data_IF_758629544689
#
_entry.id   IF_758629544689
#
_cell.length_a   1.000
_cell.length_b   1.000
_cell.length_c   1.000
_cell.angle_alpha   90.00
_cell.angle_beta   90.00
_cell.angle_gamma   90.00
#
_symmetry.space_group_name_H-M   'P 1'
#
loop_
_entity.id
_entity.type
_entity.pdbx_description
1 polymer ?
#
# COMPACT_ATOMS: atom_id res chain seq x y z
N UNK A 1 -16.44 14.52 5.09
CA UNK A 1 -14.86 15.29 3.54
C UNK A 1 -15.78 15.04 2.01
N UNK A 2 -15.13 15.94 1.66
CA UNK A 2 -15.62 15.86 0.17
C UNK A 2 -15.39 14.41 -0.74
N UNK A 3 -14.26 13.76 -0.33
CA UNK A 3 -14.19 12.02 -0.11
C UNK A 3 -15.13 10.99 -0.19
N UNK A 4 -15.73 11.56 1.10
CA UNK A 4 -17.31 11.02 1.41
C UNK A 4 -18.39 11.12 0.63
N UNK A 5 -18.35 11.72 -0.09
CA UNK A 5 -19.24 12.47 -0.96
C UNK A 5 -19.04 11.92 -2.71
N UNK A 6 -18.06 11.79 -2.84
CA UNK A 6 -17.55 11.30 -4.25
C UNK A 6 -17.34 10.39 -4.68
N UNK A 7 -16.58 9.60 -3.83
CA UNK A 7 -16.09 8.25 -4.07
C UNK A 7 -17.57 7.00 -3.64
N UNK A 8 -18.42 7.34 -2.88
CA UNK A 8 -19.42 6.27 -2.83
C UNK A 8 -20.39 6.49 -3.98
N UNK A 9 -20.64 7.68 -4.27
CA UNK A 9 -21.38 8.52 -5.72
C UNK A 9 -21.15 7.64 -7.08
N UNK A 10 -19.04 7.41 -6.78
CA UNK A 10 -19.05 7.00 -7.74
C UNK A 10 -18.65 5.49 -8.02
N UNK A 11 -18.94 5.05 -6.81
CA UNK A 11 -18.72 3.32 -6.63
C UNK A 11 -20.27 2.97 -7.17
N UNK A 12 -21.05 3.49 -6.52
CA UNK A 12 -22.33 3.61 -6.73
C UNK A 12 -22.89 3.40 -8.51
N UNK A 13 -22.38 4.36 -8.62
CA UNK A 13 -22.71 4.88 -10.63
C UNK A 13 -21.98 3.95 -11.33
N UNK A 14 -20.56 3.43 -11.29
CA UNK A 14 -19.77 2.47 -11.74
C UNK A 14 -20.46 0.99 -11.32
N UNK A 15 -21.28 0.21 -10.56
CA UNK A 15 -21.80 -0.69 -9.64
C UNK A 15 -23.39 -1.01 -10.56
N UNK A 16 -23.86 0.65 -11.11
CA UNK A 16 -24.90 0.77 -11.90
C UNK A 16 -24.92 0.02 -13.10
N UNK A 17 -23.87 0.52 -13.82
CA UNK A 17 -23.26 0.14 -15.38
C UNK A 17 -23.60 -0.62 -15.87
N UNK A 18 -24.48 -1.85 -15.70
CA UNK A 18 -24.57 -3.39 -15.87
C UNK A 18 -22.96 -3.82 -16.20
N UNK A 19 -22.10 -4.19 -16.29
CA UNK A 19 -20.98 -4.95 -16.53
C UNK A 19 -19.37 -4.85 -15.49
N UNK A 20 -18.46 -5.33 -16.01
CA UNK A 20 -17.20 -6.25 -15.13
C UNK A 20 -16.86 -5.17 -13.91
N UNK A 21 -17.66 -4.50 -13.35
CA UNK A 21 -17.43 -3.43 -12.13
C UNK A 21 -19.14 -3.32 -11.12
N UNK A 22 -19.77 -4.36 -11.48
CA UNK A 22 -20.93 -4.36 -10.39
C UNK A 22 -21.03 -5.07 -9.36
N UNK A 23 -20.31 -6.16 -9.32
CA UNK A 23 -19.58 -6.30 -8.26
C UNK A 23 -18.38 -6.06 -7.58
N UNK A 24 -18.21 -4.55 -8.08
CA UNK A 24 -17.08 -4.06 -7.25
C UNK A 24 -17.70 -3.69 -5.90
N UNK A 25 -16.43 -3.61 -5.00
CA UNK A 25 -16.35 -3.42 -3.32
C UNK A 25 -15.46 -2.37 -2.95
N UNK A 26 -15.71 -0.90 -2.42
CA UNK A 26 -14.81 -0.44 -1.65
C UNK A 26 -13.98 -1.02 -0.31
N UNK A 27 -12.81 -0.86 -0.37
CA UNK A 27 -12.70 -0.74 0.82
C UNK A 27 -11.25 -0.09 0.94
N UNK A 28 -11.38 0.71 2.14
CA UNK A 28 -10.35 2.22 2.58
C UNK A 28 -8.95 1.32 3.00
N UNK A 29 -8.22 1.63 2.37
CA UNK A 29 -6.55 1.36 2.80
C UNK A 29 -5.87 2.61 2.62
N UNK A 30 -4.99 2.09 3.77
CA UNK A 30 -3.60 3.63 3.43
C UNK A 30 -3.56 4.21 4.65
N UNK A 31 -2.81 5.67 4.75
CA UNK A 31 -2.52 6.34 6.10
C UNK A 31 -3.31 7.10 6.55
N UNK A 32 -4.40 8.07 6.00
CA UNK A 32 -5.18 8.22 6.89
C UNK A 32 -6.81 7.74 7.05
N UNK A 33 -6.80 6.18 7.25
CA UNK A 33 -7.72 4.84 7.78
C UNK A 33 -7.25 4.21 8.57
N UNK A 34 -6.19 4.49 8.25
CA UNK A 34 -4.69 3.88 9.59
C UNK A 34 -4.36 4.46 10.54
N UNK A 35 -5.20 5.69 10.52
CA UNK A 35 -4.81 7.44 11.33
C UNK A 35 -3.36 7.16 11.81
N UNK A 36 -2.35 7.42 10.96
CA UNK A 36 -1.00 7.29 11.01
C UNK A 36 -0.52 8.83 9.75
N UNK A 37 -1.21 9.66 9.56
CA UNK A 37 -0.84 10.88 9.37
C UNK A 37 -0.72 12.10 10.03
N UNK A 38 0.24 12.39 9.41
CA UNK A 38 0.64 14.24 10.76
C UNK A 38 -0.43 15.25 10.24
N UNK A 39 0.13 15.45 8.68
CA UNK A 39 -0.42 16.24 8.15
C UNK A 39 -1.86 16.19 7.68
N UNK A 40 -2.63 17.50 7.66
CA UNK A 40 -3.90 17.32 7.18
C UNK A 40 -4.25 16.81 6.11
N UNK A 41 -4.90 15.41 6.08
CA UNK A 41 -5.42 14.61 4.56
C UNK A 41 -5.62 15.12 3.73
N UNK A 42 -4.53 15.98 2.43
CA UNK A 42 -5.25 15.87 1.31
C UNK A 42 -5.05 14.72 -0.02
N UNK A 43 -4.39 13.57 0.57
CA UNK A 43 -4.28 12.16 -0.23
C UNK A 43 -4.99 11.08 0.51
N UNK A 44 -5.95 10.63 -0.03
CA UNK A 44 -6.91 9.47 0.02
C UNK A 44 -6.18 8.23 -0.82
N UNK A 45 -5.98 6.80 0.10
CA UNK A 45 -5.89 5.75 -1.33
C UNK A 45 -7.22 4.53 -0.72
N UNK A 46 -8.02 4.93 -2.22
CA UNK A 46 -8.88 3.77 -2.34
C UNK A 46 -9.11 2.66 -2.92
N UNK A 47 -9.02 1.16 -2.50
CA UNK A 47 -9.06 -0.05 -3.47
C UNK A 47 -10.39 -0.22 -3.63
N UNK A 48 -10.72 -0.90 -4.69
CA UNK A 48 -11.91 -1.02 -5.72
C UNK A 48 -11.61 -2.57 -5.85
N UNK A 49 -12.28 -3.03 -4.94
CA UNK A 49 -12.28 -5.05 -5.05
C UNK A 49 -13.09 -5.46 -5.85
N UNK A 50 -12.32 -6.22 -6.70
CA UNK A 50 -13.55 -7.00 -8.02
C UNK A 50 -13.31 -8.71 -7.11
N UNK A 51 -14.24 -9.48 -6.49
CA UNK A 51 -14.12 -10.88 -6.38
C UNK A 51 -13.87 -11.24 -7.51
N UNK A 52 -12.82 -12.48 -7.45
CA UNK A 52 -13.05 -13.71 -8.61
C UNK A 52 -12.65 -14.34 -7.83
N UNK A 53 -13.07 -14.89 -6.74
CA UNK A 53 -13.27 -16.19 -6.09
C UNK A 53 -13.64 -17.17 -6.38
N UNK A 54 -14.73 -16.89 -7.43
CA UNK A 54 -15.61 -18.43 -7.99
C UNK A 54 -14.69 -18.68 -9.27
N UNK A 55 -13.27 -18.34 -9.06
CA UNK A 55 -12.81 -18.49 -10.76
C UNK A 55 -11.88 -18.70 -10.64
N UNK A 56 -11.62 -20.37 -11.03
CA UNK A 56 -10.14 -20.84 -11.06
C UNK A 56 -8.71 -20.03 -11.98
N UNK A 57 -8.64 -19.62 -10.84
CA UNK A 57 -6.69 -18.92 -11.63
C UNK A 57 -5.72 -19.83 -11.20
N UNK A 58 -4.80 -19.52 -12.11
CA UNK A 58 -3.22 -19.97 -12.25
C UNK A 58 -2.63 -18.99 -12.20
N UNK A 59 -1.54 -18.80 -11.12
CA UNK A 59 -0.45 -17.26 -10.56
C UNK A 59 0.78 -18.32 -11.17
N UNK A 60 1.27 -17.54 -11.98
CA UNK A 60 2.64 -17.40 -12.93
C UNK A 60 3.47 -16.38 -12.28
N UNK A 61 5.06 -16.62 -11.55
CA UNK A 61 5.60 -15.54 -11.20
C UNK A 61 6.06 -14.87 -12.69
N UNK A 62 6.16 -13.41 -12.49
CA UNK A 62 6.46 -12.58 -13.34
C UNK A 62 8.02 -12.40 -13.69
N UNK A 63 8.71 -12.45 -12.31
CA UNK A 63 9.93 -12.02 -11.85
C UNK A 63 10.24 -13.14 -10.89
N UNK A 64 11.76 -12.98 -10.52
CA UNK A 64 12.38 -13.59 -9.54
C UNK A 64 12.06 -12.85 -8.01
N UNK A 65 11.20 -11.90 -7.60
CA UNK A 65 10.93 -11.63 -6.81
C UNK A 65 10.15 -11.90 -5.80
N UNK A 66 8.71 -12.84 -6.95
CA UNK A 66 7.34 -13.41 -5.84
C UNK A 66 6.74 -12.51 -5.65
N UNK A 67 6.78 -11.14 -6.16
CA UNK A 67 5.52 -10.27 -5.89
C UNK A 67 4.76 -9.68 -6.85
N UNK A 68 4.63 -10.01 -8.00
CA UNK A 68 4.30 -9.92 -9.28
C UNK A 68 3.76 -11.29 -9.81
N UNK A 69 2.80 -11.15 -10.47
CA UNK A 69 1.75 -12.24 -11.62
C UNK A 69 1.41 -12.26 -12.53
N UNK A 70 1.59 -13.29 -13.71
CA UNK A 70 0.30 -13.73 -14.32
C UNK A 70 -0.41 -14.28 -13.90
N UNK A 71 -2.17 -14.00 -14.99
CA UNK A 71 -2.64 -14.20 -14.14
C UNK A 71 -3.66 -15.22 -15.43
N UNK A 72 -3.81 -16.54 -15.25
CA UNK A 72 -4.06 -17.49 -16.51
C UNK A 72 -5.65 -18.45 -15.85
N UNK A 73 -6.77 -18.05 -16.68
CA UNK A 73 -7.55 -18.99 -16.20
C UNK A 73 -7.59 -20.43 -16.60
N UNK A 74 -7.63 -21.48 -15.76
CA UNK A 74 -7.15 -22.77 -15.73
C UNK A 74 -8.38 -23.34 -16.62
N UNK A 75 -9.74 -22.41 -16.54
CA UNK A 75 -10.95 -22.85 -17.35
C UNK A 75 -11.93 -21.74 -17.78
N UNK A 76 -12.58 -22.18 -19.01
CA UNK A 76 -13.47 -21.07 -19.00
C UNK A 76 -14.05 -19.89 -18.08
N UNK A 77 -13.92 -18.58 -17.67
CA UNK A 77 -14.41 -18.43 -16.38
C UNK A 77 -16.23 -18.20 -16.63
N UNK A 78 -16.31 -18.41 -15.08
CA UNK A 78 -18.15 -17.89 -15.69
C UNK A 78 -18.45 -16.50 -15.53
N UNK A 79 -17.93 -15.81 -15.09
CA UNK A 79 -17.97 -14.40 -15.63
C UNK A 79 -17.18 -14.14 -16.45
N UNK A 80 -18.18 -14.19 -17.72
CA UNK A 80 -17.71 -13.94 -19.08
C UNK A 80 -17.47 -12.78 -19.48
N UNK A 81 -17.58 -11.99 -18.70
CA UNK A 81 -17.02 -10.69 -18.99
C UNK A 81 -15.52 -10.52 -18.43
N UNK A 82 -14.92 -11.02 -17.89
CA UNK A 82 -13.48 -11.42 -17.80
C UNK A 82 -12.54 -11.77 -18.73
N UNK A 83 -13.44 -12.30 -20.10
CA UNK A 83 -12.50 -12.34 -21.54
C UNK A 83 -12.23 -11.74 -22.27
N UNK A 84 -13.10 -10.73 -22.37
CA UNK A 84 -12.81 -9.54 -22.93
C UNK A 84 -11.33 -8.66 -22.36
N UNK A 85 -11.21 -9.16 -21.25
CA UNK A 85 -9.74 -8.47 -20.75
C UNK A 85 -8.44 -9.73 -21.02
N UNK A 86 -8.70 -10.63 -21.37
CA UNK A 86 -7.09 -11.47 -21.82
C UNK A 86 -6.28 -10.45 -23.04
N UNK A 87 -5.39 -10.58 -22.30
CA UNK A 87 -4.27 -10.30 -23.86
C UNK A 87 -4.24 -11.29 -24.92
N UNK A 88 -3.08 -11.06 -25.67
CA UNK A 88 -2.94 -12.23 -26.96
C UNK A 88 -2.31 -13.58 -26.20
N UNK A 89 -1.30 -13.71 -24.68
CA UNK A 89 -1.49 -14.78 -24.68
C UNK A 89 -2.67 -15.57 -23.57
N UNK A 90 -3.52 -15.04 -23.69
CA UNK A 90 -4.47 -15.75 -22.77
C UNK A 90 -4.50 -15.19 -21.44
N UNK A 91 -3.58 -14.36 -20.95
CA UNK A 91 -3.21 -13.83 -19.42
C UNK A 91 -4.34 -12.62 -19.14
N UNK A 92 -5.28 -12.68 -18.03
CA UNK A 92 -6.07 -11.34 -17.74
C UNK A 92 -5.13 -10.14 -17.73
N UNK A 93 -5.19 -9.02 -17.82
CA UNK A 93 -4.86 -7.70 -18.74
C UNK A 93 -5.03 -6.72 -17.18
N UNK A 94 -4.45 -6.49 -16.17
CA UNK A 94 -4.54 -5.25 -15.24
C UNK A 94 -4.84 -4.02 -16.09
N UNK A 95 -3.63 -3.42 -17.36
CA UNK A 95 -3.64 -2.76 -17.78
C UNK A 95 -5.49 -2.98 -18.99
N UNK A 96 -6.25 -3.10 -19.12
CA UNK A 96 -6.88 -3.68 -20.47
C UNK A 96 -8.22 -3.22 -19.08
N UNK A 97 -8.37 -3.83 -18.12
CA UNK A 97 -9.23 -3.52 -16.65
C UNK A 97 -9.24 -1.97 -16.46
N UNK A 98 -7.90 -1.98 -16.10
CA UNK A 98 -7.81 -0.46 -15.13
C UNK A 98 -8.18 0.52 -16.19
N UNK A 99 -7.85 0.31 -17.61
CA UNK A 99 -8.06 1.29 -18.60
C UNK A 99 -9.49 1.48 -19.09
N UNK A 100 -10.14 0.32 -18.59
CA UNK A 100 -11.90 0.24 -18.92
C UNK A 100 -12.61 0.89 -17.39
N UNK A 101 -11.91 0.88 -16.49
CA UNK A 101 -12.66 1.59 -15.02
C UNK A 101 -12.19 2.92 -15.51
N UNK A 102 -10.88 3.51 -15.93
CA UNK A 102 -10.23 4.84 -16.18
C UNK A 102 -11.46 5.79 -16.74
N UNK A 103 -11.40 4.96 -17.81
CA UNK A 103 -12.73 5.66 -18.72
C UNK A 103 -14.18 5.75 -18.15
N UNK A 104 -14.51 4.73 -17.49
CA UNK A 104 -16.33 4.77 -17.05
C UNK A 104 -15.74 6.22 -15.76
N UNK A 105 -14.82 5.94 -15.06
CA UNK A 105 -14.57 7.23 -14.07
C UNK A 105 -14.52 8.22 -14.78
N UNK A 106 -13.92 8.54 -16.01
CA UNK A 106 -13.54 9.99 -16.45
C UNK A 106 -15.25 10.49 -16.64
N UNK A 107 -15.83 9.30 -17.60
CA UNK A 107 -17.25 9.94 -17.55
C UNK A 107 -17.90 10.36 -16.58
N UNK A 108 -17.77 9.26 -15.68
CA UNK A 108 -18.83 9.64 -14.64
C UNK A 108 -17.87 11.47 -13.46
N UNK A 109 -16.57 11.54 -13.58
CA UNK A 109 -16.92 12.52 -13.03
C UNK A 109 -17.39 13.87 -13.62
N UNK A 110 -17.71 14.13 -14.69
CA UNK A 110 -18.25 14.51 -15.42
C UNK A 110 -19.62 15.73 -14.69
N UNK A 111 -20.21 14.18 -14.20
CA UNK A 111 -21.46 14.70 -14.04
C UNK A 111 -21.75 15.26 -12.77
N UNK A 112 -20.50 15.54 -11.81
CA UNK A 112 -20.62 15.93 -10.70
C UNK A 112 -21.34 17.46 -10.98
N UNK A 113 -22.23 18.21 -10.16
CA UNK A 113 -22.73 19.45 -10.35
C UNK A 113 -22.02 20.70 -9.26
N UNK A 114 -21.87 19.98 -8.37
CA UNK A 114 -21.60 20.73 -7.12
C UNK A 114 -19.94 20.57 -6.15
N UNK A 115 -19.29 20.01 -7.03
CA UNK A 115 -17.98 19.62 -7.20
C UNK A 115 -17.54 19.50 -8.32
N UNK A 116 -16.00 20.25 -8.35
CA UNK A 116 -15.17 20.01 -9.73
C UNK A 116 -14.51 18.98 -9.23
N UNK A 117 -14.42 18.10 -10.05
CA UNK A 117 -13.92 16.69 -10.00
C UNK A 117 -13.00 16.31 -11.37
N UNK A 118 -11.71 15.96 -11.50
CA UNK A 118 -11.00 15.68 -12.46
C UNK A 118 -10.28 14.02 -12.59
N UNK A 119 -9.80 13.77 -13.41
CA UNK A 119 -9.41 12.64 -13.35
C UNK A 119 -7.70 13.10 -13.77
N UNK A 120 -6.50 13.17 -12.80
CA UNK A 120 -5.27 13.50 -13.30
C UNK A 120 -4.21 12.61 -14.15
N UNK A 121 -3.78 13.36 -15.35
CA UNK A 121 -3.23 11.89 -16.38
C UNK A 121 -2.61 11.09 -15.99
N UNK A 122 -2.34 10.29 -16.59
CA UNK A 122 -2.35 8.84 -16.11
C UNK A 122 -0.32 8.48 -15.74
N UNK A 123 -0.06 8.44 -14.62
CA UNK A 123 1.43 8.33 -14.48
C UNK A 123 2.02 6.97 -14.60
N UNK A 124 3.22 6.61 -15.59
CA UNK A 124 3.57 5.94 -15.97
C UNK A 124 3.91 4.79 -15.18
N UNK A 125 3.99 3.54 -14.89
CA UNK A 125 3.94 2.39 -14.19
C UNK A 125 3.05 2.47 -12.40
N UNK A 126 2.40 4.02 -12.47
CA UNK A 126 1.39 3.75 -11.47
C UNK A 126 0.27 3.27 -11.23
N UNK A 127 -0.09 2.26 -10.43
CA UNK A 127 -1.62 1.53 -10.66
C UNK A 127 -2.60 2.28 -10.13
N UNK A 128 -2.53 3.49 -9.92
CA UNK A 128 -3.30 4.12 -9.29
C UNK A 128 -4.26 5.24 -10.75
N UNK A 129 -5.97 5.53 -10.42
CA UNK A 129 -6.56 6.03 -11.50
C UNK A 129 -6.52 7.58 -10.21
N UNK A 130 -5.96 7.92 -9.93
CA UNK A 130 -6.10 9.80 -9.13
C UNK A 130 -6.90 10.51 -9.92
N UNK A 131 -8.23 10.59 -8.40
CA UNK A 131 -8.91 12.12 -8.74
C UNK A 131 -8.46 13.30 -8.24
N UNK A 132 -8.29 14.40 -8.55
CA UNK A 132 -8.32 15.90 -8.15
C UNK A 132 -9.78 16.63 -8.01
N UNK A 133 -10.01 16.39 -6.58
CA UNK A 133 -11.20 17.02 -6.00
C UNK A 133 -10.86 18.71 -5.77
N UNK A 134 -11.24 19.77 -6.27
CA UNK A 134 -11.06 21.20 -5.81
C UNK A 134 -11.73 21.35 -5.06
N UNK A 135 -10.77 21.79 -3.84
CA UNK A 135 -10.89 22.26 -2.37
C UNK A 135 -10.25 23.29 -2.07
N UNK A 136 -10.67 24.48 -1.96
CA UNK A 136 -9.91 25.83 -1.69
C UNK A 136 -9.92 25.82 -0.45
N UNK A 137 -8.26 25.83 0.38
CA UNK A 137 -7.22 26.40 -0.18
C UNK A 137 -6.45 25.24 -1.07
N UNK A 138 -6.84 23.67 -0.50
CA UNK A 138 -5.46 22.85 -0.72
C UNK A 138 -6.37 21.19 -1.17
N UNK A 139 -6.34 21.12 -2.67
CA UNK A 139 -7.04 20.49 -3.55
C UNK A 139 -6.68 19.03 -3.05
N UNK A 140 -7.73 18.15 -2.88
CA UNK A 140 -8.02 16.82 -2.78
C UNK A 140 -7.31 15.86 -3.57
N UNK A 141 -6.62 15.03 -3.22
CA UNK A 141 -6.05 13.48 -4.40
C UNK A 141 -6.58 12.38 -3.57
N UNK A 142 -7.74 11.40 -4.86
CA UNK A 142 -7.64 10.27 -4.36
C UNK A 142 -7.61 9.45 -5.32
N UNK A 143 -6.10 8.12 -5.02
CA UNK A 143 -5.85 7.39 -5.64
C UNK A 143 -6.74 5.93 -5.57
N UNK A 144 -7.31 6.25 -6.79
CA UNK A 144 -8.61 4.79 -7.25
C UNK A 144 -7.51 3.39 -7.65
N UNK A 145 -7.11 2.28 -6.86
CA UNK A 145 -6.53 1.08 -6.72
C UNK A 145 -7.40 -0.07 -7.36
N UNK A 146 -7.55 -0.47 -8.67
CA UNK A 146 -7.97 -1.26 -9.11
C UNK A 146 -7.68 -2.60 -8.28
N UNK A 147 -8.01 -3.70 -7.76
CA UNK A 147 -8.06 -4.71 -6.94
C UNK A 147 -8.65 -5.74 -7.65
N UNK A 148 -8.06 -7.15 -7.12
CA UNK A 148 -8.80 -8.79 -7.64
C UNK A 148 -8.76 -8.88 -6.32
N UNK A 149 -9.20 -9.62 -5.80
CA UNK A 149 -9.61 -10.87 -4.18
C UNK A 149 -10.07 -11.97 -4.98
N UNK A 150 -8.94 -13.03 -4.93
CA UNK A 150 -8.67 -14.58 -5.67
C UNK A 150 -8.74 -15.19 -4.18
N UNK A 151 -9.71 -16.39 -4.52
CA UNK A 151 -9.85 -17.63 -4.05
C UNK A 151 -8.66 -18.67 -4.00
N UNK A 152 -7.36 -17.95 -3.58
CA UNK A 152 -6.07 -18.92 -3.55
C UNK A 152 -5.38 -18.91 -2.65
N UNK A 153 -4.74 -20.04 -1.87
CA UNK A 153 -3.26 -19.70 -1.16
C UNK A 153 -2.24 -18.68 -1.00
N UNK A 154 -1.97 -18.25 0.37
CA UNK A 154 -0.66 -17.35 -0.47
C UNK A 154 -0.01 -17.72 -0.93
N UNK A 155 0.81 -17.24 -2.51
CA UNK A 155 1.94 -17.75 -2.87
C UNK A 155 3.40 -18.36 -1.67
N UNK A 156 4.15 -19.16 -2.44
CA UNK A 156 5.67 -19.39 -1.60
C UNK A 156 6.09 -18.64 -1.12
N UNK A 157 5.87 -18.23 -2.12
CA UNK A 157 7.16 -16.66 -2.43
C UNK A 157 6.69 -15.85 -0.68
N UNK A 158 5.73 -16.35 0.15
CA UNK A 158 5.35 -15.58 1.42
C UNK A 158 5.89 -16.63 2.52
N UNK A 159 5.73 -17.54 2.27
CA UNK A 159 6.10 -18.37 3.24
C UNK A 159 7.20 -18.27 4.54
N UNK A 160 8.06 -17.83 4.05
CA UNK A 160 8.76 -17.00 5.31
C UNK A 160 8.62 -15.71 5.33
N UNK A 161 7.60 -15.08 5.19
CA UNK A 161 6.85 -13.49 5.54
C UNK A 161 6.38 -13.88 6.60
N UNK A 162 6.04 -12.38 6.84
CA UNK A 162 4.77 -12.17 7.90
C UNK A 162 5.27 -12.88 9.42
N UNK A 163 6.62 -12.07 10.04
CA UNK A 163 7.07 -13.28 10.96
C UNK A 163 7.15 -12.57 12.84
N UNK A 164 5.80 -12.15 12.72
CA UNK A 164 4.56 -11.96 14.03
C UNK A 164 4.62 -12.91 15.06
N UNK A 165 5.14 -13.97 15.45
CA UNK A 165 4.75 -14.76 15.97
C UNK A 165 5.18 -14.55 17.26
N UNK A 166 6.45 -14.31 17.27
CA UNK A 166 6.93 -13.75 18.33
C UNK A 166 5.94 -12.21 19.30
N UNK A 167 5.22 -11.46 18.57
CA UNK A 167 4.98 -10.50 18.21
C UNK A 167 3.73 -10.07 19.16
N UNK A 168 2.62 -10.82 17.67
CA UNK A 168 1.22 -11.22 17.63
C UNK A 168 0.26 -12.32 17.96
N UNK A 169 1.72 -13.52 17.95
CA UNK A 169 1.52 -14.54 17.98
C UNK A 169 1.21 -15.59 17.02
N UNK A 170 1.55 -16.66 17.07
CA UNK A 170 1.10 -17.98 16.22
C UNK A 170 -0.32 -18.06 15.33
N UNK A 171 -1.19 -18.04 16.59
CA UNK A 171 -2.72 -18.06 16.24
C UNK A 171 -2.78 -16.90 15.03
N UNK A 172 -2.75 -15.55 15.81
CA UNK A 172 -2.94 -14.49 14.76
C UNK A 172 -2.27 -14.36 13.24
N UNK A 173 -1.20 -14.87 13.05
CA UNK A 173 -0.29 -15.20 11.72
C UNK A 173 -1.15 -16.03 11.30
N UNK A 174 -1.45 -17.26 11.34
CA UNK A 174 -1.90 -18.88 11.19
C UNK A 174 -3.55 -17.81 10.12
N UNK A 175 -4.07 -17.06 11.41
CA UNK A 175 -5.37 -16.37 10.85
C UNK A 175 -5.24 -15.78 9.86
N UNK A 176 -4.05 -14.61 9.27
CA UNK A 176 -4.04 -14.01 8.43
C UNK A 176 -3.93 -14.98 7.72
N UNK A 177 -2.75 -15.88 7.77
CA UNK A 177 -2.42 -16.29 5.85
C UNK A 177 -3.73 -17.47 5.37
N UNK A 178 -4.68 -17.50 6.18
CA UNK A 178 -5.74 -18.25 5.59
C UNK A 178 -7.11 -17.27 5.06
N UNK A 179 -6.54 -15.87 4.85
CA UNK A 179 -7.25 -15.19 4.07
C UNK A 179 -7.24 -14.61 2.93
N UNK A 180 -8.31 -14.41 2.16
CA UNK A 180 -8.27 -14.41 0.75
C UNK A 180 -7.20 -13.52 0.04
N UNK A 181 -6.51 -13.45 -0.94
CA UNK A 181 -5.60 -13.30 -1.93
C UNK A 181 -5.54 -11.91 -2.22
N UNK A 182 -5.18 -11.02 -2.32
CA UNK A 182 -5.14 -9.60 -2.77
C UNK A 182 -4.32 -9.22 -4.12
N UNK A 183 -4.75 -8.87 -5.31
CA UNK A 183 -4.15 -8.71 -6.81
C UNK A 183 -3.99 -7.45 -6.92
N UNK A 184 -3.54 -6.01 -6.63
CA UNK A 184 -3.24 -4.89 -7.36
C UNK A 184 -3.01 -5.26 -9.04
N UNK A 185 -3.66 -4.30 -9.55
CA UNK A 185 -3.05 -4.15 -11.23
C UNK A 185 -2.53 -2.80 -11.23
N UNK A 186 -1.04 -3.51 -10.72
CA UNK A 186 0.30 -2.95 -11.56
C UNK A 186 1.17 -3.43 -12.25
N UNK A 187 1.97 -2.58 -13.02
CA UNK A 187 2.50 -3.34 -14.01
C UNK A 187 3.80 -3.15 -13.28
N UNK A 188 4.67 -4.61 -13.55
CA UNK A 188 6.37 -4.69 -13.12
C UNK A 188 7.26 -4.06 -14.13
N UNK A 189 7.99 -2.90 -13.44
CA UNK A 189 9.02 -2.86 -14.20
C UNK A 189 10.14 -3.30 -14.80
N UNK A 190 10.32 -4.45 -13.98
CA UNK A 190 11.35 -5.20 -14.10
C UNK A 190 10.95 -6.30 -15.97
N UNK A 191 10.45 -6.09 -16.13
CA UNK A 191 9.37 -7.19 -17.78
C UNK A 191 10.21 -6.12 -18.56
N UNK A 192 10.77 -7.03 -20.03
CA UNK A 192 11.76 -6.68 -20.38
C UNK A 192 10.45 -5.93 -21.94
N UNK A 193 9.21 -6.18 -21.86
CA UNK A 193 8.41 -5.86 -22.33
C UNK A 193 7.37 -5.56 -21.98
N UNK A 194 7.12 -4.26 -21.49
CA UNK A 194 5.64 -3.60 -20.88
C UNK A 194 4.68 -4.02 -21.26
N UNK A 195 4.09 -5.21 -21.18
CA UNK A 195 2.49 -5.34 -21.69
C UNK A 195 1.62 -4.87 -21.20
N UNK A 196 1.69 -5.00 -19.95
CA UNK A 196 0.80 -4.32 -18.25
C UNK A 196 -0.47 -5.47 -18.42
N UNK A 197 0.12 -6.57 -18.06
CA UNK A 197 -0.34 -8.01 -17.89
C UNK A 197 0.02 -8.45 -16.35
N UNK A 198 0.77 -7.76 -15.81
CA UNK A 198 1.35 -8.50 -14.37
C UNK A 198 0.11 -7.88 -13.49
N UNK A 199 -0.04 -8.55 -12.04
CA UNK A 199 -0.87 -8.24 -11.28
C UNK A 199 0.41 -7.94 -9.69
N UNK A 200 0.10 -7.30 -9.20
CA UNK A 200 1.17 -7.26 -7.74
C UNK A 200 0.44 -8.31 -6.44
N UNK A 201 1.01 -8.81 -5.67
CA UNK A 201 0.56 -8.88 -4.22
C UNK A 201 0.17 -7.58 -3.58
N UNK A 202 -0.75 -7.91 -2.89
CA UNK A 202 -1.47 -6.55 -1.76
C UNK A 202 -1.51 -7.22 0.01
N UNK A 203 -1.12 -6.82 0.43
CA UNK A 203 -1.76 -7.26 1.75
C UNK A 203 -2.36 -5.99 2.57
N UNK A 204 -2.30 -4.93 2.20
CA UNK A 204 -3.63 -3.88 2.73
C UNK A 204 -4.11 -4.20 3.75
N UNK A 205 -5.09 -5.26 3.35
CA UNK A 205 -6.35 -5.61 4.18
C UNK A 205 -5.32 -6.25 5.94
N UNK A 206 -4.31 -6.73 5.96
CA UNK A 206 -3.61 -7.90 6.83
C UNK A 206 -2.88 -6.43 7.53
N UNK A 207 -1.90 -5.82 7.09
CA UNK A 207 -1.37 -4.25 7.58
C UNK A 207 -2.42 -3.36 8.02
N UNK A 208 -3.30 -3.50 7.83
CA UNK A 208 -4.39 -2.60 8.74
C UNK A 208 -4.86 -2.84 9.88
N UNK A 209 -5.26 -4.38 9.95
CA UNK A 209 -5.35 -5.42 11.05
C UNK A 209 -3.98 -5.19 11.85
N UNK A 210 -2.65 -5.24 11.49
CA UNK A 210 -1.93 -5.05 12.28
C UNK A 210 -1.86 -3.78 12.83
N UNK A 211 -2.02 -2.93 12.37
CA UNK A 211 -1.85 -1.61 12.71
C UNK A 211 -3.16 -1.47 13.73
N UNK A 212 -4.24 -1.74 13.38
CA UNK A 212 -5.32 -1.95 14.46
C UNK A 212 -5.27 -2.36 15.54
N UNK A 213 -4.39 -3.81 15.41
CA UNK A 213 -4.41 -4.68 16.53
C UNK A 213 -2.43 -5.02 17.04
N UNK A 214 -2.36 -3.29 17.19
CA UNK A 214 -0.42 -3.81 17.10
C UNK A 214 0.27 -3.64 18.73
N UNK A 215 -0.62 -4.33 19.50
CA UNK A 215 0.02 -4.45 20.73
C UNK A 215 0.39 -6.19 20.71
N UNK A 216 1.19 -6.09 22.14
CA UNK A 216 1.81 -7.95 22.26
C UNK A 216 0.12 -7.99 23.12
N UNK A 217 0.01 -6.70 24.01
CA UNK A 217 -1.37 -7.40 24.50
C UNK A 217 -2.35 -6.89 23.79
N UNK A 218 -4.03 -7.49 23.98
CA UNK A 218 -5.14 -7.95 23.13
C UNK A 218 -5.35 -6.15 23.79
N UNK A 219 -4.53 -5.93 25.22
CA UNK A 219 -5.74 -4.23 25.36
C UNK A 219 -4.83 -3.02 25.03
N UNK A 220 -3.65 -3.13 24.42
CA UNK A 220 -2.74 -2.47 23.93
C UNK A 220 -3.88 -0.88 23.24
N UNK A 221 -3.48 0.11 23.68
CA UNK A 221 -4.19 1.67 23.40
C UNK A 221 -5.69 1.23 23.24
N UNK A 222 -6.49 0.44 23.93
CA UNK A 222 -7.65 0.26 24.29
C UNK A 222 -8.27 1.62 25.00
N UNK A 223 -9.67 1.18 25.73
CA UNK A 223 -9.48 2.62 26.64
C UNK A 223 -9.11 2.42 28.06
N UNK A 224 -9.35 1.53 28.65
CA UNK A 224 -8.79 0.48 29.89
C UNK A 224 -7.47 -0.08 29.89
N UNK A 225 -6.74 0.11 28.38
CA UNK A 225 -5.53 -0.39 28.75
C UNK A 225 -4.11 0.44 28.43
N UNK A 226 -3.23 -0.08 28.81
CA UNK A 226 -1.85 0.88 28.69
C UNK A 226 -1.33 1.74 27.52
N UNK A 227 -1.38 2.46 27.15
CA UNK A 227 -1.29 3.69 25.70
C UNK A 227 0.18 3.12 25.51
N UNK A 228 1.07 2.87 24.25
CA UNK A 228 1.99 2.97 23.39
C UNK A 228 2.72 4.10 22.31
N UNK A 229 3.81 4.11 22.29
CA UNK A 229 4.00 5.03 21.65
C UNK A 229 4.48 4.30 19.79
N UNK A 230 4.04 3.18 19.23
CA UNK A 230 3.90 2.38 17.89
C UNK A 230 3.59 3.39 17.46
N UNK A 231 2.23 3.44 17.02
CA UNK A 231 1.56 4.60 16.18
C UNK A 231 2.40 6.03 15.99
N UNK A 232 2.96 6.57 17.01
CA UNK A 232 3.63 7.95 17.11
C UNK A 232 4.84 7.68 16.31
N UNK A 233 5.63 6.77 16.59
CA UNK A 233 6.75 6.53 15.81
C UNK A 233 6.77 6.11 14.87
N UNK A 234 5.20 5.55 14.08
CA UNK A 234 5.29 5.83 12.38
C UNK A 234 5.05 6.86 12.13
N UNK A 235 4.46 7.38 12.78
CA UNK A 235 3.93 9.00 11.69
C UNK A 235 4.88 9.45 12.28
N UNK A 236 5.71 9.92 12.99
CA UNK A 236 7.02 10.63 13.07
C UNK A 236 7.73 10.26 11.61
N UNK A 237 8.32 8.55 11.58
CA UNK A 237 8.98 8.44 10.31
C UNK A 237 8.31 8.43 9.05
N UNK A 238 7.37 8.83 8.91
CA UNK A 238 6.46 8.76 7.89
C UNK A 238 6.13 10.35 7.37
N UNK A 239 6.18 11.17 8.38
CA UNK A 239 6.53 12.88 8.52
C UNK A 239 7.23 13.16 7.90
N UNK A 240 8.72 12.55 9.10
CA UNK A 240 10.28 12.79 8.19
C UNK A 240 10.53 12.81 6.73
N UNK A 241 10.09 11.47 6.33
CA UNK A 241 10.30 11.27 4.86
C UNK A 241 9.53 11.94 4.03
N UNK A 242 8.21 12.56 3.99
CA UNK A 242 7.49 13.09 3.80
C UNK A 242 8.30 14.71 3.60
N UNK A 243 9.11 15.08 4.53
CA UNK A 243 9.18 16.42 4.52
C UNK A 243 10.19 16.58 3.74
N UNK A 244 11.32 15.59 4.19
CA UNK A 244 13.07 15.59 3.29
C UNK A 244 12.45 15.25 1.86
N UNK A 245 11.43 14.47 1.30
CA UNK A 245 11.08 14.23 -0.43
C UNK A 245 10.57 15.72 -0.54
N UNK A 246 10.02 17.00 0.01
CA UNK A 246 9.77 17.94 0.03
C UNK A 246 11.02 18.98 -0.26
N UNK A 247 11.65 19.05 0.52
CA UNK A 247 13.41 19.29 0.16
C UNK A 247 13.56 19.06 -0.65
N UNK A 248 14.10 17.23 -0.97
CA UNK A 248 14.89 17.10 -1.90
C UNK A 248 13.63 15.52 -2.76
N UNK A 249 13.24 16.57 -3.59
CA UNK A 249 12.11 15.72 -4.38
C UNK A 249 12.71 14.86 -5.78
N UNK A 250 13.86 15.15 -6.52
CA UNK A 250 14.79 14.62 -7.03
C UNK A 250 15.10 13.02 -6.57
N UNK A 251 15.98 13.08 -5.66
CA UNK A 251 16.87 12.52 -5.26
C UNK A 251 16.15 11.64 -3.86
N UNK A 252 14.60 12.25 -3.42
CA UNK A 252 14.06 10.89 -3.17
C UNK A 252 13.12 10.66 -3.79
N UNK A 253 12.73 11.20 -4.65
CA UNK A 253 11.45 10.63 -5.81
C UNK A 253 10.74 8.67 -5.56
N UNK A 254 12.34 8.27 -5.40
CA UNK A 254 12.36 6.69 -5.30
C UNK A 254 11.36 6.12 -3.68
N UNK A 255 11.52 6.98 -2.84
CA UNK A 255 10.77 6.76 -1.50
C UNK A 255 9.44 6.78 -1.67
N UNK A 256 8.81 6.18 -0.93
CA UNK A 256 7.73 6.22 -0.53
C UNK A 256 7.30 5.86 0.83
N UNK A 257 6.13 6.01 1.57
CA UNK A 257 5.57 5.87 2.92
C UNK A 257 5.46 4.11 3.27
N UNK A 258 5.25 3.70 1.81
CA UNK A 258 5.70 2.22 2.48
C UNK A 258 6.47 1.61 2.93
N UNK A 259 7.91 2.29 2.43
CA UNK A 259 9.64 1.61 2.56
C UNK A 259 9.58 1.93 4.59
N UNK A 260 9.09 3.08 4.73
CA UNK A 260 9.00 3.62 6.41
C UNK A 260 8.02 2.45 7.15
N UNK A 261 6.72 1.94 6.35
CA UNK A 261 5.74 1.03 7.53
C UNK A 261 6.70 -0.02 7.26
N UNK A 262 7.04 -0.69 6.27
CA UNK A 262 8.19 -1.80 6.25
C UNK A 262 9.12 -2.06 6.71
N UNK A 263 9.65 -1.06 7.20
CA UNK A 263 10.52 -0.63 8.28
C UNK A 263 10.01 -0.69 9.92
N UNK A 264 9.14 -0.04 10.27
CA UNK A 264 8.74 -0.28 11.63
C UNK A 264 7.78 -1.65 11.57
N UNK A 265 7.03 -2.23 10.54
CA UNK A 265 6.96 -3.48 10.88
C UNK A 265 8.05 -4.75 11.13
N UNK A 266 9.59 -4.38 10.73
CA UNK A 266 10.32 -5.28 11.23
C UNK A 266 10.77 -4.80 12.81
N UNK A 267 10.72 -3.48 12.37
CA UNK A 267 10.77 -2.41 14.22
C UNK A 267 10.16 -3.56 15.14
N UNK A 268 9.03 -3.81 15.00
CA UNK A 268 7.88 -4.01 15.57
C UNK A 268 7.82 -5.80 16.10
N UNK A 269 9.11 -6.64 15.38
CA UNK A 269 9.19 -7.67 15.54
C UNK A 269 10.08 -8.03 16.11
N UNK A 270 11.47 -6.63 16.31
CA UNK A 270 12.61 -6.38 16.94
C UNK A 270 12.15 -6.36 18.33
N UNK A 271 11.45 -5.56 18.52
CA UNK A 271 10.86 -5.07 19.94
C UNK A 271 9.44 -5.45 20.16
N UNK A 272 9.06 -6.62 20.68
CA UNK A 272 7.68 -7.15 20.20
C UNK A 272 6.75 -6.92 21.81
N UNK A 273 7.50 -6.34 22.69
CA UNK A 273 6.37 -6.08 24.13
C UNK A 273 5.92 -5.04 23.87
N UNK A 274 4.41 -4.59 24.76
CA UNK A 274 4.59 -3.60 24.91
C UNK A 274 5.08 -2.46 25.79
N UNK A 275 6.01 -2.89 26.72
CA UNK A 275 6.74 -2.14 27.53
C UNK A 275 8.57 -2.10 26.56
N UNK A 276 8.70 -2.17 25.58
CA UNK A 276 9.73 -1.83 24.57
C UNK A 276 9.39 -0.39 23.83
N UNK A 277 7.44 -0.14 24.01
CA UNK A 277 6.96 1.27 23.24
C UNK A 277 6.37 2.07 24.39
N UNK A 278 6.75 2.10 25.58
CA UNK A 278 6.07 3.16 26.50
C UNK A 278 5.82 4.49 26.07
N UNK A 279 4.35 5.36 25.90
CA UNK A 279 4.06 6.13 25.77
C UNK A 279 5.03 7.77 26.56
N UNK A 280 5.88 7.66 27.81
CA UNK A 280 7.12 8.33 27.53
C UNK A 280 7.98 8.48 26.77
N UNK A 281 8.57 7.08 26.31
CA UNK A 281 9.89 6.90 25.40
C UNK A 281 9.76 7.60 24.24
N UNK A 282 8.77 8.27 24.04
CA UNK A 282 8.43 8.04 22.34
C UNK A 282 9.28 8.46 21.46
N UNK A 283 10.58 9.24 21.93
CA UNK A 283 12.01 9.94 21.19
C UNK A 283 12.63 9.03 21.44
N UNK A 284 13.26 8.02 22.16
CA UNK A 284 13.98 6.65 22.07
C UNK A 284 13.57 5.62 21.20
N UNK A 285 11.76 5.18 21.37
CA UNK A 285 11.29 4.60 20.66
C UNK A 285 11.31 4.66 18.98
N UNK A 286 11.67 6.49 18.61
CA UNK A 286 11.27 6.58 17.30
C UNK A 286 13.15 6.82 16.84
N UNK A 287 13.90 7.26 17.29
CA UNK A 287 15.24 7.22 17.05
C UNK A 287 15.83 5.19 17.09
N UNK A 288 15.40 4.33 17.56
CA UNK A 288 15.37 3.21 17.40
C UNK A 288 14.65 2.77 16.05
N UNK A 289 13.76 2.75 15.89
CA UNK A 289 13.25 3.19 14.54
C UNK A 289 13.88 3.46 13.29
N UNK A 290 14.39 4.37 13.73
CA UNK A 290 15.04 5.75 12.63
C UNK A 290 16.45 4.92 12.10
N UNK A 291 16.98 4.70 13.34
CA UNK A 291 18.06 3.46 13.44
C UNK A 291 18.14 2.10 12.58
N UNK A 292 17.21 1.69 12.92
CA UNK A 292 17.19 0.40 11.66
C UNK A 292 16.59 0.95 10.62
N UNK A 293 15.91 1.89 10.04
CA UNK A 293 15.77 2.14 9.37
C UNK A 293 16.90 2.62 7.84
N UNK A 294 17.89 3.65 9.18
CA UNK A 294 19.36 4.11 8.51
C UNK A 294 19.68 2.87 7.71
N UNK A 295 20.22 1.43 8.90
CA UNK A 295 20.84 0.25 8.65
C UNK A 295 20.52 -0.21 7.60
N UNK A 296 19.08 -0.13 7.38
CA UNK A 296 18.29 -0.46 5.76
C UNK A 296 18.98 -0.28 4.79
N UNK A 297 18.65 1.74 4.87
CA UNK A 297 19.36 2.49 3.75
C UNK A 297 20.81 2.21 3.65
N UNK A 298 21.66 2.28 4.50
CA UNK A 298 23.31 1.68 4.39
C UNK A 298 23.44 0.91 3.44
N UNK A 299 22.41 -0.33 3.90
CA UNK A 299 23.07 -2.03 3.63
C UNK A 299 22.07 -1.82 1.87
N UNK A 300 21.31 -1.23 2.01
CA UNK A 300 20.08 -1.12 0.44
C UNK A 300 20.03 -2.23 0.74
N UNK A 301 19.04 -2.74 1.61
CA UNK A 301 18.23 -3.77 1.67
C UNK A 301 17.15 -3.48 2.84
N UNK A 302 16.13 -3.71 2.66
CA UNK A 302 14.94 -3.97 3.10
C UNK A 302 13.83 -4.88 2.52
N UNK A 303 13.62 -5.59 3.06
CA UNK A 303 13.12 -7.23 3.03
C UNK A 303 11.36 -6.48 2.84
N UNK A 304 10.52 -6.88 1.95
CA UNK A 304 8.79 -6.58 1.87
C UNK A 304 8.62 -7.81 3.55
N UNK A 305 8.05 -7.23 3.84
CA UNK A 305 7.57 -7.53 5.26
C UNK A 305 7.03 -9.22 5.30
N UNK A 306 6.26 -9.53 3.81
CA UNK A 306 5.54 -10.31 3.64
C UNK A 306 6.08 -11.15 2.46
N UNK A 307 7.21 -10.92 1.93
CA UNK A 307 7.44 -11.56 1.25
C UNK A 307 9.42 -11.01 1.26
N UNK A 308 9.72 -12.34 1.97
CA UNK A 308 11.55 -12.01 2.20
C UNK A 308 12.47 -11.54 1.16
N UNK A 309 12.53 -12.50 -0.20
CA UNK A 309 12.91 -12.14 -1.28
C UNK A 309 12.80 -11.01 -2.03
N UNK A 310 11.92 -10.11 -1.92
CA UNK A 310 11.46 -9.01 -2.80
C UNK A 310 12.12 -7.47 -1.87
N UNK A 311 13.34 -7.41 -2.09
CA UNK A 311 14.06 -6.55 -1.35
C UNK A 311 13.21 -5.16 -2.30
N UNK A 312 12.65 -3.83 -1.07
CA UNK A 312 11.96 -2.56 -1.45
C UNK A 312 13.05 -1.69 -1.65
N UNK A 313 14.47 -1.80 -1.20
CA UNK A 313 15.65 -0.87 -1.62
C UNK A 313 16.36 -1.59 -2.71
N UNK A 314 16.52 -0.75 -3.96
CA UNK A 314 17.05 -1.58 -5.36
C UNK A 314 18.74 -1.22 -4.16
N UNK A 315 19.40 -1.96 -5.12
CA UNK A 315 20.87 -1.56 -5.53
C UNK A 315 21.37 -0.88 -6.01
N UNK A 316 20.17 -0.84 -7.47
CA UNK A 316 20.55 0.20 -8.34
C UNK A 316 20.69 1.32 -7.76
N UNK A 317 19.83 1.96 -6.56
CA UNK A 317 19.04 2.79 -6.08
C UNK A 317 20.60 3.11 -4.79
N UNK A 318 21.59 2.59 -5.15
CA UNK A 318 22.35 2.78 -3.59
C UNK A 318 22.39 4.04 -3.21
N UNK A 319 22.76 5.44 -4.18
CA UNK A 319 22.93 6.79 -4.28
C UNK A 319 22.41 7.13 -3.23
N UNK A 320 20.68 7.12 -3.85
CA UNK A 320 19.61 7.66 -3.04
C UNK A 320 19.52 6.96 -1.84
N UNK A 321 19.61 5.84 -1.76
CA UNK A 321 19.61 5.49 0.02
C UNK A 321 20.93 5.65 0.72
N UNK A 322 22.28 5.74 0.43
CA UNK A 322 23.39 6.82 0.92
C UNK A 322 22.71 8.37 1.53
N UNK A 323 22.10 9.00 0.24
CA UNK A 323 21.90 10.19 0.23
C UNK A 323 20.35 10.38 1.46
N UNK A 324 19.35 9.73 1.49
CA UNK A 324 18.27 9.32 1.99
C UNK A 324 18.64 9.33 3.67
N UNK A 325 19.88 7.94 3.86
CA UNK A 325 20.46 7.98 4.66
C UNK A 325 21.45 9.28 5.90
N UNK A 326 22.29 9.94 4.86
CA UNK A 326 22.81 11.10 4.84
C UNK A 326 21.82 12.03 5.76
N UNK A 327 20.63 12.66 4.99
CA UNK A 327 19.71 13.12 5.47
C UNK A 327 19.26 13.24 6.87
N UNK A 328 18.76 11.70 6.82
CA UNK A 328 18.39 11.37 8.37
C UNK A 328 19.71 11.61 9.48
N UNK A 329 20.81 11.10 8.87
CA UNK A 329 21.48 11.34 10.20
C UNK A 329 21.96 12.55 10.66
N UNK A 330 21.74 13.54 9.81
CA UNK A 330 21.56 15.33 9.64
C UNK A 330 20.67 15.47 10.40
N UNK A 331 19.44 15.23 10.27
CA UNK A 331 18.40 15.47 11.63
C UNK A 331 18.67 15.22 12.39
N UNK A 332 18.86 13.79 13.11
CA UNK A 332 19.38 13.06 14.15
C UNK A 332 20.50 14.00 14.88
N UNK A 333 21.43 14.07 14.41
CA UNK A 333 22.05 15.06 14.71
C UNK A 333 22.22 16.48 15.43
N UNK A 334 21.06 17.15 14.47
CA UNK A 334 20.89 18.57 15.07
C UNK A 334 19.51 18.75 15.51
N UNK A 335 19.19 17.86 15.85
CA UNK A 335 17.60 17.56 17.15
C UNK A 335 16.01 17.71 15.88
N UNK A 336 16.21 17.42 14.80
CA UNK A 336 15.34 17.32 13.78
C UNK A 336 14.95 18.76 13.69
N UNK A 337 15.97 19.46 12.45
CA UNK A 337 15.55 20.72 12.30
C UNK A 337 13.99 20.99 11.55
N UNK A 338 14.25 19.97 10.52
CA UNK A 338 13.04 20.00 9.71
C UNK A 338 11.52 19.66 10.09
N UNK A 339 11.24 19.88 11.34
CA UNK A 339 9.98 19.75 11.95
C UNK A 339 9.72 20.87 12.71
N UNK A 340 10.48 21.76 12.30
CA UNK A 340 10.32 23.48 13.00
C UNK A 340 10.00 24.14 11.40
N UNK A 341 10.63 24.09 10.59
CA UNK A 341 9.62 24.26 8.65
C UNK A 341 8.10 24.26 8.81
#
# INVERSE_FOLDING_TARGET
TLVNMVVPHLVQTIRSRNGAFSSMQQQSAGSYYERVKISQPNEFDIMLVISVENERLQLDESDDTGAYYYLTFKRSPKEKYLLKFLDEDGKLSAFKMLQALREIIKQEVKNFKNVEVTVARKKVGSPAITLLIKNPPSNISVDIILTLEVHHSWPPSTQDGLNIKQWLGTKVRRDFKFRSLYLVAKQNKREKVLRGNTWRLSFSHIEKDMMKNHGHSKTCCESDGSKCCRKGCLKLLKYLLEQLKMKYPKELEKFCSYHVKTAFFHSCVMWPNDTDWILGDLDHCFQKCLGYFMECLQKSQLPHFFIPQYNLLSLDDKASNHFLSRQISHQLNNGFPIFQE
#
